data_IF_982762449906
#
_entry.id   IF_982762449906
#
_cell.length_a   1.000
_cell.length_b   1.000
_cell.length_c   1.000
_cell.angle_alpha   90.00
_cell.angle_beta   90.00
_cell.angle_gamma   90.00
#
_symmetry.space_group_name_H-M   'P 1'
#
loop_
_entity.id
_entity.type
_entity.pdbx_description
1 polymer ?
#
# COMPACT_ATOMS: atom_id res chain seq x y z
N UNK A 1 -12.98 -57.52 12.28
CA UNK A 1 -13.86 -56.74 13.21
C UNK A 1 -14.11 -55.57 13.05
N UNK A 2 -15.43 -54.87 11.78
CA UNK A 2 -16.05 -54.67 12.23
C UNK A 2 -16.46 -53.12 13.23
N UNK A 3 -16.96 -52.47 12.88
CA UNK A 3 -18.26 -51.76 12.49
C UNK A 3 -18.15 -50.36 11.47
N UNK A 4 -18.39 -50.68 10.50
CA UNK A 4 -19.27 -49.42 9.47
C UNK A 4 -20.27 -48.17 10.51
N UNK A 5 -20.07 -46.83 10.58
CA UNK A 5 -21.67 -46.48 10.27
C UNK A 5 -21.34 -45.03 10.12
N UNK A 6 -21.67 -44.84 8.57
CA UNK A 6 -21.79 -44.02 7.59
C UNK A 6 -23.51 -42.84 8.76
N UNK A 7 -23.37 -41.95 8.39
CA UNK A 7 -24.50 -41.13 8.52
C UNK A 7 -24.39 -39.82 7.52
N UNK A 8 -25.76 -39.75 6.52
CA UNK A 8 -25.40 -38.33 5.42
C UNK A 8 -26.69 -38.09 6.16
N UNK A 9 -26.72 -36.69 6.52
CA UNK A 9 -28.15 -36.24 6.36
C UNK A 9 -27.84 -34.94 5.64
N UNK A 10 -28.75 -34.91 4.41
CA UNK A 10 -29.11 -33.79 3.50
C UNK A 10 -29.68 -32.48 4.24
N UNK A 11 -29.41 -31.19 4.53
CA UNK A 11 -30.59 -30.59 4.60
C UNK A 11 -30.91 -29.88 3.17
N UNK A 12 -32.23 -29.84 3.19
CA UNK A 12 -32.59 -29.42 1.50
C UNK A 12 -33.20 -27.78 2.28
N UNK A 13 -32.74 -26.56 1.42
CA UNK A 13 -32.88 -25.12 1.87
C UNK A 13 -33.24 -24.58 0.64
N UNK A 14 -34.59 -24.56 0.49
CA UNK A 14 -35.15 -24.30 -0.90
C UNK A 14 -35.17 -22.25 -0.91
N UNK A 15 -35.30 -21.99 -1.72
CA UNK A 15 -35.43 -20.61 -2.11
C UNK A 15 -35.92 -19.78 -1.57
N UNK A 16 -35.45 -17.90 -1.56
CA UNK A 16 -36.18 -16.90 -1.91
C UNK A 16 -35.53 -15.83 -3.23
N UNK A 17 -36.08 -16.25 -4.47
CA UNK A 17 -36.04 -15.48 -5.75
C UNK A 17 -36.13 -13.82 -5.40
N UNK A 18 -35.84 -12.92 -5.17
CA UNK A 18 -35.73 -11.53 -5.09
C UNK A 18 -35.50 -11.19 -6.30
N UNK A 19 -36.03 -11.13 -7.58
CA UNK A 19 -35.22 -10.69 -8.65
C UNK A 19 -35.49 -9.18 -8.53
N UNK A 20 -34.28 -8.19 -8.22
CA UNK A 20 -34.18 -6.61 -8.59
C UNK A 20 -34.11 -6.75 -9.74
N UNK A 21 -34.84 -6.48 -11.16
CA UNK A 21 -35.13 -6.06 -12.01
C UNK A 21 -35.19 -4.30 -12.17
N UNK A 22 -33.79 -3.93 -11.72
CA UNK A 22 -33.45 -2.41 -12.11
C UNK A 22 -33.50 -1.94 -13.60
N UNK A 23 -35.05 -1.76 -14.16
CA UNK A 23 -35.53 -0.89 -15.06
C UNK A 23 -34.10 0.15 -15.94
N UNK A 24 -33.67 -0.44 -17.10
CA UNK A 24 -32.81 0.92 -17.62
C UNK A 24 -33.77 2.36 -18.03
N UNK A 25 -33.50 3.21 -17.80
CA UNK A 25 -33.76 4.23 -18.34
C UNK A 25 -32.51 4.72 -19.32
N UNK A 26 -32.61 4.47 -20.35
CA UNK A 26 -31.85 4.95 -21.47
C UNK A 26 -32.20 6.36 -21.48
N UNK A 27 -32.32 7.34 -21.39
CA UNK A 27 -32.46 8.74 -21.75
C UNK A 27 -31.99 8.76 -23.52
N UNK A 28 -32.60 8.58 -24.43
CA UNK A 28 -32.45 8.58 -25.57
C UNK A 28 -32.68 10.81 -25.63
N UNK A 29 -30.95 10.65 -25.48
CA UNK A 29 -30.56 12.36 -25.87
C UNK A 29 -30.83 12.45 -27.33
N UNK A 30 -31.44 12.77 -28.11
CA UNK A 30 -31.87 13.08 -29.52
C UNK A 30 -30.61 14.25 -29.85
N UNK A 31 -29.67 14.36 -30.44
CA UNK A 31 -28.83 14.87 -31.16
C UNK A 31 -29.68 16.19 -31.82
N UNK A 32 -29.86 17.03 -31.21
CA UNK A 32 -30.06 18.70 -31.86
C UNK A 32 -28.84 19.29 -31.42
N UNK A 33 -28.03 19.49 -32.40
CA UNK A 33 -27.09 20.51 -32.21
C UNK A 33 -27.14 22.02 -31.66
N UNK A 34 -27.33 22.04 -29.99
CA UNK A 34 -27.38 22.70 -29.52
C UNK A 34 -26.18 23.88 -29.61
N UNK A 35 -26.31 25.27 -30.42
CA UNK A 35 -24.87 26.22 -30.93
C UNK A 35 -24.28 26.40 -29.64
N UNK A 36 -23.03 26.80 -29.58
CA UNK A 36 -22.29 27.52 -28.36
C UNK A 36 -22.70 29.06 -27.51
N UNK A 37 -23.66 29.48 -28.50
CA UNK A 37 -24.03 30.65 -28.39
C UNK A 37 -25.57 30.41 -27.49
N UNK A 38 -26.22 29.68 -27.77
CA UNK A 38 -27.81 29.02 -27.02
C UNK A 38 -27.21 28.80 -25.47
N UNK A 39 -25.74 28.43 -25.42
CA UNK A 39 -25.63 27.75 -24.06
C UNK A 39 -25.08 28.78 -23.47
N UNK A 40 -24.53 30.04 -23.56
CA UNK A 40 -23.91 31.26 -23.38
C UNK A 40 -25.01 32.30 -22.55
N UNK A 41 -26.63 32.15 -23.75
CA UNK A 41 -27.65 32.81 -23.39
C UNK A 41 -28.24 32.07 -22.52
N UNK A 42 -28.38 31.40 -22.79
CA UNK A 42 -29.40 30.22 -21.18
C UNK A 42 -28.67 30.28 -19.86
N UNK A 43 -27.70 30.82 -19.81
CA UNK A 43 -26.93 30.83 -18.63
C UNK A 43 -26.95 32.44 -17.69
N UNK A 44 -28.20 33.27 -18.41
CA UNK A 44 -28.21 34.92 -17.88
C UNK A 44 -29.47 34.68 -16.76
N UNK A 45 -30.05 34.31 -16.28
CA UNK A 45 -31.37 34.40 -15.40
C UNK A 45 -31.15 32.73 -14.06
N UNK A 46 -30.93 34.29 -12.98
CA UNK A 46 -31.34 33.12 -11.65
C UNK A 46 -30.66 32.85 -10.49
N UNK A 47 -29.76 34.03 -10.33
CA UNK A 47 -29.04 34.01 -8.90
C UNK A 47 -30.05 34.83 -7.91
N UNK A 48 -30.43 33.59 -7.51
CA UNK A 48 -30.87 34.07 -6.21
C UNK A 48 -29.50 33.86 -5.25
N UNK A 49 -29.43 34.64 -4.49
CA UNK A 49 -28.33 34.88 -3.32
C UNK A 49 -28.59 33.74 -2.05
N UNK A 50 -28.47 32.08 -2.36
CA UNK A 50 -28.02 31.46 -1.51
C UNK A 50 -26.95 31.61 -1.02
N UNK A 51 -26.31 32.53 -0.07
CA UNK A 51 -25.19 32.45 0.56
C UNK A 51 -24.40 31.00 1.30
N UNK A 52 -24.21 30.00 -0.03
CA UNK A 52 -23.65 29.13 0.19
C UNK A 52 -22.25 29.62 0.68
N UNK A 53 -22.38 29.97 2.06
CA UNK A 53 -20.52 30.25 2.73
C UNK A 53 -20.11 29.44 2.13
N UNK A 54 -18.71 29.40 1.33
CA UNK A 54 -17.13 28.48 1.22
C UNK A 54 -17.32 27.57 2.59
N UNK A 55 -17.91 26.53 2.47
CA UNK A 55 -16.87 25.62 3.54
C UNK A 55 -15.70 25.65 4.30
N UNK A 56 -15.14 25.96 5.22
CA UNK A 56 -13.67 26.10 4.91
C UNK A 56 -12.47 25.54 4.60
N UNK A 57 -12.28 25.57 3.88
CA UNK A 57 -10.83 24.66 2.91
C UNK A 57 -10.20 23.82 4.37
N UNK A 58 -10.31 24.15 5.52
CA UNK A 58 -9.82 22.73 6.47
C UNK A 58 -10.90 22.01 6.40
N UNK A 59 -12.01 21.52 6.24
CA UNK A 59 -13.25 20.78 6.46
C UNK A 59 -12.89 19.73 4.94
N UNK A 60 -12.12 19.98 4.24
CA UNK A 60 -12.02 19.02 2.91
C UNK A 60 -10.70 18.56 3.43
N UNK A 61 -9.43 19.49 3.74
CA UNK A 61 -8.50 18.40 3.97
C UNK A 61 -8.37 17.23 5.34
N UNK A 62 -9.54 17.77 6.55
CA UNK A 62 -10.04 16.79 7.20
C UNK A 62 -11.10 15.43 6.64
N UNK A 63 -11.63 15.62 5.60
CA UNK A 63 -12.62 14.71 5.06
C UNK A 63 -11.17 13.56 4.20
N UNK A 64 -10.38 14.34 3.70
CA UNK A 64 -9.51 13.63 2.35
C UNK A 64 -8.42 13.47 3.63
N UNK A 65 -8.14 13.32 4.67
CA UNK A 65 -6.89 12.53 5.29
C UNK A 65 -7.97 11.73 6.07
N UNK A 66 -8.85 11.94 6.75
CA UNK A 66 -9.85 10.29 7.00
C UNK A 66 -9.90 9.13 6.40
N UNK A 67 -10.15 9.54 4.65
CA UNK A 67 -10.39 8.53 4.20
C UNK A 67 -9.16 8.04 3.74
N UNK A 68 -7.59 8.79 3.49
CA UNK A 68 -6.59 8.27 2.88
C UNK A 68 -6.17 7.69 4.79
N UNK A 69 -6.99 7.49 5.73
CA UNK A 69 -6.50 6.78 6.98
C UNK A 69 -6.73 5.39 6.78
N UNK A 70 -7.80 5.10 6.70
CA UNK A 70 -8.60 4.19 6.61
C UNK A 70 -8.13 3.15 5.49
N UNK A 71 -7.87 3.85 4.05
CA UNK A 71 -7.13 3.18 3.25
C UNK A 71 -5.72 2.53 3.51
N UNK A 72 -4.68 3.12 3.70
CA UNK A 72 -3.30 3.15 3.99
C UNK A 72 -3.09 2.72 5.26
N UNK A 73 -3.34 2.62 6.42
CA UNK A 73 -2.98 2.44 7.82
C UNK A 73 -3.22 1.53 8.26
N UNK A 74 -3.90 0.79 7.70
CA UNK A 74 -4.17 -0.99 7.82
C UNK A 74 -2.78 -1.72 6.98
N UNK A 75 -1.95 -1.58 6.49
CA UNK A 75 -1.32 -1.67 5.19
C UNK A 75 0.17 -1.41 6.31
N UNK A 76 0.08 -0.51 6.91
CA UNK A 76 1.28 0.19 7.48
C UNK A 76 0.98 -0.66 8.43
N UNK A 77 0.43 -0.59 9.03
CA UNK A 77 0.46 -1.35 10.77
C UNK A 77 0.86 -3.45 10.45
N UNK A 78 0.05 -3.55 9.57
CA UNK A 78 0.17 -4.80 8.87
C UNK A 78 2.00 -5.03 8.86
N UNK A 79 2.33 -4.17 7.92
CA UNK A 79 4.29 -3.94 7.44
C UNK A 79 4.59 -3.78 8.85
N UNK A 80 4.55 -2.97 9.82
CA UNK A 80 5.26 -2.78 11.51
C UNK A 80 5.41 -4.21 11.68
N UNK A 81 3.94 -4.95 11.78
CA UNK A 81 3.99 -5.93 12.27
C UNK A 81 4.68 -6.93 11.78
N UNK A 82 4.80 -6.91 10.96
CA UNK A 82 5.71 -8.06 10.17
C UNK A 82 7.29 -7.82 10.17
N UNK A 83 7.21 -6.65 10.56
CA UNK A 83 8.75 -6.16 10.43
C UNK A 83 9.68 -6.41 11.95
N UNK A 84 8.51 -6.28 13.09
CA UNK A 84 8.95 -6.40 14.57
C UNK A 84 8.95 -8.35 14.51
N UNK A 85 8.03 -8.77 14.25
CA UNK A 85 7.72 -10.34 14.31
C UNK A 85 8.39 -10.78 13.32
N UNK A 86 7.89 -11.50 11.84
CA UNK A 86 8.52 -12.24 11.11
C UNK A 86 9.62 -11.70 10.74
N UNK A 87 10.15 -10.67 9.95
CA UNK A 87 11.74 -10.45 9.06
C UNK A 87 12.43 -9.76 10.29
N UNK A 88 11.96 -9.48 11.75
CA UNK A 88 13.21 -9.93 13.29
C UNK A 88 13.77 -11.50 13.11
N UNK A 89 12.75 -12.69 13.47
CA UNK A 89 13.16 -13.95 12.71
C UNK A 89 14.09 -14.12 12.01
N UNK A 90 13.55 -13.61 10.66
CA UNK A 90 14.47 -14.07 9.41
C UNK A 90 15.95 -13.58 9.32
N UNK A 91 16.18 -12.35 10.02
CA UNK A 91 17.61 -11.68 10.44
C UNK A 91 18.43 -12.12 11.29
N UNK A 92 17.61 -12.61 12.52
CA UNK A 92 18.45 -13.11 13.59
C UNK A 92 18.94 -14.78 13.26
N UNK A 93 18.14 -15.45 12.34
CA UNK A 93 18.20 -16.67 11.46
C UNK A 93 19.10 -16.48 10.48
N UNK A 94 19.67 -15.28 9.61
CA UNK A 94 20.71 -15.48 8.67
C UNK A 94 19.61 -16.15 7.48
N UNK A 95 18.63 -16.40 7.31
CA UNK A 95 17.66 -16.88 6.24
C UNK A 95 17.39 -15.93 4.89
N UNK A 96 18.35 -16.29 4.49
CA UNK A 96 18.50 -14.88 3.04
C UNK A 96 17.66 -15.25 1.82
N UNK A 97 17.21 -16.58 1.74
CA UNK A 97 15.84 -17.15 1.33
C UNK A 97 14.61 -16.04 1.73
N UNK A 98 14.34 -16.42 3.02
CA UNK A 98 13.29 -15.97 3.75
C UNK A 98 13.28 -14.34 3.50
N UNK A 99 14.44 -14.00 3.76
CA UNK A 99 14.65 -12.56 3.64
C UNK A 99 14.34 -11.91 2.16
N UNK A 100 15.17 -12.92 0.85
CA UNK A 100 14.54 -12.51 -0.24
C UNK A 100 13.11 -12.10 -0.62
N UNK A 101 12.48 -13.44 -0.23
CA UNK A 101 10.90 -13.66 -0.77
C UNK A 101 10.64 -12.61 0.42
N UNK A 102 10.36 -12.42 1.49
CA UNK A 102 9.59 -11.44 2.42
C UNK A 102 9.47 -9.71 2.10
N UNK A 103 10.75 -9.24 1.04
CA UNK A 103 11.06 -8.45 0.42
C UNK A 103 10.43 -8.21 -0.62
N UNK A 104 10.53 -9.51 -1.47
CA UNK A 104 10.56 -9.29 -3.05
C UNK A 104 8.83 -8.38 -3.45
N UNK A 105 8.82 -7.93 -4.33
CA UNK A 105 7.93 -6.87 -4.96
C UNK A 105 7.20 -7.76 -6.29
N UNK A 106 5.49 -7.47 -5.38
CA UNK A 106 4.96 -7.97 -6.75
C UNK A 106 5.23 -8.14 -8.22
N UNK A 107 4.82 -8.87 -8.51
CA UNK A 107 5.03 -8.86 -10.01
C UNK A 107 4.05 -7.72 -10.68
N UNK A 108 4.94 -7.42 -11.89
CA UNK A 108 4.39 -6.11 -12.97
C UNK A 108 3.30 -6.93 -13.42
N UNK A 109 1.84 -5.75 -12.99
CA UNK A 109 0.75 -6.04 -14.23
C UNK A 109 1.10 -6.37 -15.31
N UNK A 110 0.67 -7.15 -16.01
CA UNK A 110 0.72 -8.44 -17.15
C UNK A 110 -0.41 -7.65 -17.75
N UNK A 111 -0.92 -8.08 -19.61
CA UNK A 111 -1.90 -7.56 -20.34
C UNK A 111 -2.89 -8.90 -19.64
N UNK A 112 -2.33 -10.24 -19.28
CA UNK A 112 -3.31 -10.91 -18.77
C UNK A 112 -4.18 -10.65 -17.53
N UNK A 113 -3.60 -9.71 -17.05
CA UNK A 113 -4.12 -9.69 -15.52
C UNK A 113 -5.11 -9.30 -15.81
N UNK A 114 -5.36 -8.00 -17.09
CA UNK A 114 -6.49 -6.94 -17.19
C UNK A 114 -7.98 -7.83 -18.40
N UNK A 115 -7.52 -8.63 -18.39
CA UNK A 115 -8.61 -10.22 -18.33
C UNK A 115 -9.55 -10.63 -16.70
N UNK A 116 -8.45 -10.60 -15.81
CA UNK A 116 -9.56 -10.81 -14.44
C UNK A 116 -10.34 -9.93 -14.07
N UNK A 117 -11.39 -10.18 -13.45
CA UNK A 117 -11.93 -9.47 -13.20
C UNK A 117 -11.93 -8.74 -12.23
N UNK A 118 -10.88 -9.10 -11.25
CA UNK A 118 -9.96 -8.15 -10.39
C UNK A 118 -8.68 -7.53 -11.20
N UNK A 119 -8.37 -7.35 -12.27
CA UNK A 119 -7.17 -6.93 -12.37
C UNK A 119 -5.93 -7.76 -12.18
N UNK A 120 -5.86 -9.01 -11.80
CA UNK A 120 -5.05 -10.05 -10.89
C UNK A 120 -4.12 -9.39 -9.79
N UNK A 121 -4.93 -8.32 -9.56
CA UNK A 121 -4.85 -7.68 -8.26
C UNK A 121 -4.38 -8.63 -7.26
N UNK A 122 -4.93 -9.37 -6.57
CA UNK A 122 -4.74 -10.44 -5.78
C UNK A 122 -4.08 -11.40 -5.59
N UNK A 123 -4.11 -11.96 -6.76
CA UNK A 123 -3.15 -13.29 -7.13
C UNK A 123 -1.97 -12.59 -6.90
N UNK A 124 -1.24 -11.11 -7.49
CA UNK A 124 -0.12 -10.18 -7.25
C UNK A 124 0.42 -9.89 -6.02
N UNK A 125 -0.54 -9.53 -4.69
CA UNK A 125 -0.71 -9.48 -3.91
C UNK A 125 -0.16 -10.73 -3.33
N UNK A 126 -0.75 -12.11 -3.39
CA UNK A 126 -0.42 -13.45 -3.03
C UNK A 126 0.95 -13.59 -3.08
N UNK A 127 1.91 -12.69 -4.64
CA UNK A 127 3.09 -12.96 -4.61
C UNK A 127 4.13 -12.43 -4.15
N UNK A 128 3.48 -11.02 -3.12
CA UNK A 128 4.03 -9.95 -2.90
C UNK A 128 4.70 -10.56 -1.46
N UNK A 129 6.21 -9.80 -1.65
CA UNK A 129 6.54 -10.24 0.17
C UNK A 129 5.86 -9.31 1.13
N UNK A 130 5.66 -9.49 2.45
CA UNK A 130 4.45 -9.16 3.08
C UNK A 130 5.00 -7.82 3.51
N UNK A 131 6.63 -7.24 3.20
CA UNK A 131 7.05 -6.23 3.82
C UNK A 131 7.65 -5.30 2.25
N UNK A 132 7.09 -5.66 1.13
CA UNK A 132 7.32 -5.24 -0.17
C UNK A 132 7.04 -4.02 -0.37
N UNK A 133 8.04 -2.75 -1.21
CA UNK A 133 7.73 -1.35 -1.17
C UNK A 133 6.07 -1.25 -1.79
N UNK A 134 5.76 -2.07 -2.56
CA UNK A 134 4.53 -2.14 -2.89
C UNK A 134 3.51 -1.76 -2.45
N UNK A 135 3.63 -2.55 -1.12
CA UNK A 135 2.51 -2.55 -0.21
C UNK A 135 2.67 -1.52 1.15
N UNK A 136 3.93 -1.72 1.73
CA UNK A 136 3.83 -0.67 2.81
C UNK A 136 4.56 0.33 2.57
N UNK A 137 5.61 0.56 1.82
CA UNK A 137 6.36 1.76 1.36
C UNK A 137 5.24 2.79 0.56
N UNK A 138 4.52 2.39 -0.83
CA UNK A 138 4.10 3.32 -0.89
C UNK A 138 2.71 3.44 -0.47
N UNK A 139 2.10 2.68 0.68
CA UNK A 139 1.37 2.84 1.55
C UNK A 139 1.87 4.14 2.50
N UNK A 140 3.09 3.98 2.62
CA UNK A 140 3.07 5.18 3.40
C UNK A 140 3.75 6.53 2.74
N UNK A 141 4.05 6.36 1.75
CA UNK A 141 4.08 7.27 0.30
C UNK A 141 3.05 8.39 0.26
N UNK A 142 1.64 7.17 0.15
CA UNK A 142 0.51 8.00 -0.15
C UNK A 142 -0.49 8.47 0.79
N UNK A 143 -0.08 7.88 1.91
CA UNK A 143 -0.69 8.29 3.41
C UNK A 143 0.58 9.99 3.90
N UNK A 144 2.01 9.76 3.33
CA UNK A 144 2.22 11.44 3.45
C UNK A 144 1.85 12.50 2.83
N UNK A 145 1.21 12.08 1.40
CA UNK A 145 0.99 13.11 0.47
C UNK A 145 -0.51 13.23 1.03
N UNK A 146 -1.33 12.89 1.76
CA UNK A 146 -2.70 12.96 2.56
C UNK A 146 -2.29 14.13 3.36
N UNK A 147 -1.42 14.49 3.46
CA UNK A 147 -0.84 16.11 4.87
C UNK A 147 -0.54 16.90 3.90
N UNK A 148 -0.66 17.26 2.69
CA UNK A 148 -0.51 18.38 1.71
C UNK A 148 -1.96 18.13 0.89
N UNK A 149 -2.46 19.48 0.84
CA UNK A 149 -3.53 20.15 0.47
C UNK A 149 -3.31 20.84 -0.74
N UNK A 150 -2.69 22.28 -0.61
CA UNK A 150 -2.89 22.72 -1.88
C UNK A 150 -1.04 23.15 -2.22
N UNK A 151 -0.12 22.64 -1.26
CA UNK A 151 1.77 22.77 -1.48
C UNK A 151 1.51 21.53 -0.43
N UNK A 152 3.12 21.64 -1.28
CA UNK A 152 3.93 20.43 -0.26
C UNK A 152 4.31 20.98 1.03
N UNK A 153 4.02 20.83 1.93
CA UNK A 153 4.10 20.99 3.65
C UNK A 153 5.39 20.41 4.27
N UNK A 154 5.72 21.44 5.08
CA UNK A 154 7.20 20.57 5.65
C UNK A 154 6.96 19.25 6.40
N UNK A 155 6.30 18.93 6.85
CA UNK A 155 5.49 17.69 7.35
C UNK A 155 5.84 16.52 6.17
N UNK A 156 4.93 16.90 5.11
CA UNK A 156 4.72 15.80 3.76
C UNK A 156 6.79 15.70 3.62
N UNK A 157 7.37 16.27 3.51
CA UNK A 157 8.56 16.50 2.85
C UNK A 157 9.33 15.80 4.04
N UNK A 158 9.41 15.98 5.29
CA UNK A 158 9.84 15.04 6.28
C UNK A 158 9.44 13.89 6.64
N UNK A 159 8.13 13.20 6.68
CA UNK A 159 7.36 12.23 5.91
C UNK A 159 8.19 11.60 4.60
N UNK A 160 8.15 11.75 3.52
CA UNK A 160 8.62 11.84 2.26
C UNK A 160 10.16 11.31 2.19
N UNK A 161 11.07 12.06 3.15
CA UNK A 161 12.60 11.93 3.37
C UNK A 161 12.62 10.51 4.32
N UNK A 162 11.65 10.12 5.11
CA UNK A 162 11.94 8.65 5.74
C UNK A 162 11.38 7.65 5.23
N UNK A 163 10.70 7.68 4.23
CA UNK A 163 9.77 6.76 3.14
C UNK A 163 11.19 6.61 2.11
N UNK A 164 11.69 7.54 1.54
CA UNK A 164 13.13 7.28 0.83
C UNK A 164 14.24 6.52 1.64
N UNK A 165 14.16 6.91 3.10
CA UNK A 165 14.84 6.10 3.52
C UNK A 165 14.74 4.65 3.65
N UNK A 166 13.30 3.88 4.21
CA UNK A 166 13.12 3.19 4.21
C UNK A 166 13.65 2.36 2.94
N UNK A 167 12.58 3.26 1.74
CA UNK A 167 13.04 2.51 0.35
C UNK A 167 14.35 1.74 0.01
N UNK A 168 15.39 2.94 0.45
CA UNK A 168 16.93 2.59 0.11
C UNK A 168 17.40 1.56 1.52
N UNK A 169 16.44 1.42 2.68
CA UNK A 169 17.36 0.45 3.24
C UNK A 169 16.78 -1.11 2.68
N UNK A 170 15.44 -1.28 2.56
CA UNK A 170 14.64 -2.22 1.52
C UNK A 170 15.56 -2.95 0.48
N UNK A 171 16.28 -1.89 -0.41
CA UNK A 171 16.14 -2.27 -1.78
C UNK A 171 18.13 -2.95 -0.85
N UNK A 172 18.68 -2.38 -0.05
CA UNK A 172 20.04 -3.30 0.42
C UNK A 172 19.96 -4.58 0.82
N UNK A 173 18.94 -4.30 1.64
CA UNK A 173 18.89 -5.56 2.45
C UNK A 173 18.34 -6.80 1.41
N UNK A 174 17.42 -6.50 0.20
CA UNK A 174 17.35 -7.46 -0.85
C UNK A 174 18.60 -7.68 -1.51
N UNK A 175 19.36 -6.80 -1.78
CA UNK A 175 20.91 -6.97 -2.45
C UNK A 175 21.70 -7.56 -1.63
N UNK A 176 21.75 -7.30 -0.38
CA UNK A 176 22.54 -7.71 1.28
C UNK A 176 22.22 -9.52 1.13
N UNK A 177 20.65 -9.76 0.85
CA UNK A 177 20.39 -11.48 0.96
C UNK A 177 20.72 -11.92 -0.32
N UNK A 178 20.76 -11.33 -1.42
CA UNK A 178 21.52 -11.67 -2.84
C UNK A 178 22.91 -11.93 -3.14
N UNK A 179 23.46 -11.24 -2.17
CA UNK A 179 24.83 -11.36 -2.37
C UNK A 179 25.48 -12.41 -1.21
N UNK A 180 24.79 -12.73 -0.07
CA UNK A 180 24.57 -13.65 0.86
C UNK A 180 24.01 -15.16 0.50
N UNK A 181 22.87 -15.07 -0.90
CA UNK A 181 23.07 -16.65 -1.64
C UNK A 181 23.75 -16.52 -2.92
N UNK A 182 24.66 -15.45 -2.93
CA UNK A 182 25.93 -15.69 -4.07
C UNK A 182 25.01 -15.91 -5.30
N UNK A 183 23.89 -15.18 -5.74
CA UNK A 183 23.08 -14.65 -6.56
C UNK A 183 23.47 -13.19 -7.76
N UNK A 184 24.13 -12.65 -6.52
CA UNK A 184 25.00 -11.23 -7.05
C UNK A 184 25.96 -11.38 -6.94
N UNK A 185 27.31 -11.28 -7.56
CA UNK A 185 28.27 -11.37 -7.38
C UNK A 185 29.11 -9.28 -6.99
N UNK A 186 29.31 -9.23 -5.89
CA UNK A 186 29.76 -7.49 -5.57
C UNK A 186 31.32 -7.32 -6.37
N UNK A 187 31.82 -8.22 -7.13
CA UNK A 187 33.66 -8.42 -7.53
C UNK A 187 33.31 -7.72 -9.22
N UNK A 188 33.73 -6.25 -9.50
CA UNK A 188 33.92 -5.68 -10.22
C UNK A 188 33.91 -6.08 -11.57
N UNK A 189 33.09 -5.29 -12.92
CA UNK A 189 32.99 -5.19 -13.70
C UNK A 189 32.93 -6.70 -14.87
N UNK A 190 33.66 -7.19 -14.49
CA UNK A 190 34.20 -8.75 -15.23
C UNK A 190 33.92 -10.28 -14.13
N UNK A 191 33.61 -10.03 -12.83
CA UNK A 191 33.04 -11.32 -12.60
C UNK A 191 34.43 -12.09 -11.99
N UNK A 192 35.55 -11.78 -12.08
CA UNK A 192 36.68 -12.52 -11.90
C UNK A 192 37.81 -11.41 -10.99
N UNK A 193 37.17 -11.96 -9.28
CA UNK A 193 38.51 -11.45 -8.59
C UNK A 193 38.13 -10.89 -7.48
N UNK A 194 36.77 -10.25 -7.04
CA UNK A 194 36.42 -9.70 -5.97
C UNK A 194 35.99 -10.46 -4.93
N UNK A 195 36.65 -10.88 -3.66
CA UNK A 195 36.28 -11.61 -2.69
C UNK A 195 34.64 -11.46 -2.06
N UNK A 196 33.95 -12.72 -2.12
CA UNK A 196 32.85 -12.73 -1.87
C UNK A 196 32.79 -12.28 -0.05
N UNK A 197 32.23 -11.25 -0.07
CA UNK A 197 31.72 -10.49 1.69
C UNK A 197 31.73 -12.23 1.95
N UNK A 198 32.58 -12.47 3.54
CA UNK A 198 31.97 -12.92 4.35
C UNK A 198 30.27 -13.06 4.93
N UNK A 199 29.93 -14.70 5.14
CA UNK A 199 28.54 -14.68 5.79
C UNK A 199 28.37 -13.89 7.04
N UNK A 200 29.40 -13.77 7.88
CA UNK A 200 29.53 -12.86 9.05
C UNK A 200 29.41 -11.23 8.77
N UNK A 201 29.78 -10.64 7.92
CA UNK A 201 29.64 -9.17 7.48
C UNK A 201 28.36 -9.02 6.88
N UNK A 202 27.70 -10.04 6.16
CA UNK A 202 26.79 -9.94 5.14
C UNK A 202 25.69 -10.00 6.85
N UNK A 203 25.37 -10.98 7.65
CA UNK A 203 24.91 -10.76 9.15
C UNK A 203 24.67 -9.81 9.45
N UNK A 204 26.16 -9.06 9.67
CA UNK A 204 26.13 -7.62 10.66
C UNK A 204 25.55 -6.17 9.68
N UNK A 205 25.73 -6.40 8.52
CA UNK A 205 25.26 -5.04 7.83
C UNK A 205 23.46 -5.51 7.23
N UNK A 206 23.06 -6.52 7.60
CA UNK A 206 21.57 -7.10 7.30
C UNK A 206 21.27 -6.76 8.72
N UNK A 207 21.85 -6.73 9.85
CA UNK A 207 21.38 -5.96 11.59
C UNK A 207 21.13 -4.63 11.61
N UNK A 208 22.34 -4.05 10.96
CA UNK A 208 22.46 -2.50 10.96
C UNK A 208 21.24 -1.86 9.79
N UNK A 209 20.85 -2.16 8.64
CA UNK A 209 19.84 -2.78 8.08
C UNK A 209 18.71 -2.33 8.46
N UNK A 210 18.31 -3.72 9.49
CA UNK A 210 17.47 -3.87 9.97
C UNK A 210 16.99 -2.85 11.30
N UNK A 211 18.36 -2.30 11.66
CA UNK A 211 17.56 -1.24 12.26
C UNK A 211 17.41 0.36 12.15
N UNK A 212 18.57 0.52 11.13
CA UNK A 212 18.53 1.81 10.52
C UNK A 212 16.73 2.08 9.76
N UNK A 213 16.35 0.91 9.25
CA UNK A 213 14.75 0.50 8.45
C UNK A 213 14.07 0.53 9.76
N UNK A 214 14.23 0.26 10.56
CA UNK A 214 13.04 0.43 12.14
C UNK A 214 13.47 1.81 12.58
N UNK A 215 13.99 2.32 12.94
CA UNK A 215 14.40 3.60 13.22
C UNK A 215 13.73 5.05 12.15
N UNK A 216 14.32 4.79 11.03
CA UNK A 216 13.50 5.43 9.84
C UNK A 216 12.03 5.31 9.76
N UNK A 217 11.17 4.00 10.07
CA UNK A 217 9.26 4.15 10.00
C UNK A 217 9.38 4.32 11.59
N UNK A 218 10.00 4.42 12.80
CA UNK A 218 9.51 5.12 13.91
C UNK A 218 9.51 6.30 13.98
N UNK A 219 10.06 7.30 12.92
CA UNK A 219 10.22 8.61 12.69
C UNK A 219 9.41 9.01 11.67
N UNK A 220 8.78 7.93 10.36
CA UNK A 220 7.96 8.07 9.75
C UNK A 220 6.52 8.54 10.78
N UNK A 221 6.19 7.29 12.15
CA UNK A 221 4.94 7.14 12.33
C UNK A 221 4.98 8.30 13.36
N UNK A 222 6.33 8.76 14.21
CA UNK A 222 6.24 9.81 15.25
C UNK A 222 5.82 11.01 14.02
N UNK A 223 6.10 11.58 12.94
CA UNK A 223 5.73 12.34 12.06
C UNK A 223 4.36 12.42 11.75
N UNK A 224 4.18 11.36 11.08
CA UNK A 224 2.49 10.91 10.69
C UNK A 224 1.42 11.09 12.34
N UNK A 225 1.69 11.12 13.72
CA UNK A 225 1.00 10.62 14.29
C UNK A 225 0.84 12.14 15.15
N UNK A 226 1.47 13.03 14.71
CA UNK A 226 1.92 14.65 15.44
C UNK A 226 0.63 15.47 14.21
N UNK A 227 0.20 15.70 14.55
CA UNK A 227 -1.11 16.33 14.17
C UNK A 227 -2.40 15.61 13.54
N UNK A 228 -2.15 14.59 14.21
CA UNK A 228 -3.99 13.55 13.94
C UNK A 228 -4.72 14.02 14.37
N UNK A 229 -6.14 13.74 13.73
CA UNK A 229 -6.53 14.44 14.69
C UNK A 229 -7.15 13.45 15.36
N UNK A 230 -7.54 13.73 16.64
CA UNK A 230 -7.78 13.06 18.26
C UNK A 230 -8.91 12.22 18.08
N UNK A 231 -9.79 12.21 16.67
CA UNK A 231 -10.83 10.85 16.35
C UNK A 231 -10.09 9.96 16.05
N UNK A 232 -8.91 9.82 15.25
CA UNK A 232 -8.30 8.67 14.41
C UNK A 232 -7.28 8.24 15.36
N UNK A 233 -6.56 7.23 15.78
CA UNK A 233 -5.86 6.19 16.06
C UNK A 233 -4.73 6.56 15.98
N UNK A 234 -3.35 6.40 17.19
CA UNK A 234 -2.34 6.51 16.46
C UNK A 234 -1.90 5.57 16.25
N UNK A 235 -0.78 5.42 15.12
CA UNK A 235 -0.60 4.69 14.39
C UNK A 235 0.75 4.06 15.38
N UNK A 236 0.92 2.84 15.52
CA UNK A 236 1.77 2.07 16.55
C UNK A 236 3.49 2.13 16.57
N UNK A 237 4.11 2.02 17.05
CA UNK A 237 5.89 2.76 16.94
C UNK A 237 6.35 0.85 17.03
N UNK A 238 7.37 0.50 16.40
CA UNK A 238 8.09 -0.48 16.46
C UNK A 238 8.25 -0.45 17.78
N UNK A 239 8.27 -1.67 18.51
CA UNK A 239 9.36 -2.09 19.81
C UNK A 239 10.17 -2.63 19.65
#
# INVERSE_FOLDING_TARGET
MFIKLLSFAAIVGVSVVAGFQAQSTRTTTTNTDISRDDFLKTSAVVSIAAAILPSPAMARGRATLEYSYDRYTPRIVEGGKFYTGDLKKLVEKSDWSGIKNALAEPPKRTKSDLVKQDAGISERAAQAGQFSDARVIVACDLFASAFSDNSISSKTKKMKEQVDILRSTVEEMDMTAKIALGEVSTGGLFGIGGKKPSQSESAKKMRELYMAGGTAYNKYIFLSNDELPLSLNKLPYLR
#
